data_IF_356458179475
#
_entry.id   IF_356458179475
#
_cell.length_a   1.000
_cell.length_b   1.000
_cell.length_c   1.000
_cell.angle_alpha   90.00
_cell.angle_beta   90.00
_cell.angle_gamma   90.00
#
_symmetry.space_group_name_H-M   'P 1'
#
loop_
_entity.id
_entity.type
_entity.pdbx_description
1 polymer ?
#
# COMPACT_ATOMS: atom_id res chain seq x y z
N UNK A 1 -74.11 21.86 21.09
CA UNK A 1 -73.11 22.11 21.57
C UNK A 1 -72.18 21.51 21.68
N UNK A 2 -71.86 20.22 21.14
CA UNK A 2 -70.66 18.47 21.50
C UNK A 2 -69.71 18.91 21.04
N UNK A 3 -69.08 18.83 21.41
CA UNK A 3 -67.07 19.40 21.87
C UNK A 3 -66.97 17.97 20.71
N UNK A 4 -65.99 18.49 19.99
CA UNK A 4 -64.67 17.26 19.60
C UNK A 4 -64.04 16.86 20.22
N UNK A 5 -63.71 15.47 20.50
CA UNK A 5 -62.45 14.92 21.18
C UNK A 5 -61.83 13.51 19.95
N UNK A 6 -60.59 13.87 19.55
CA UNK A 6 -59.83 13.12 19.26
C UNK A 6 -59.29 11.82 19.72
N UNK A 7 -58.98 10.75 18.95
CA UNK A 7 -58.27 9.82 19.77
C UNK A 7 -56.81 9.94 19.21
N UNK A 8 -55.83 10.79 19.86
CA UNK A 8 -54.25 10.00 19.42
C UNK A 8 -54.37 8.89 19.42
N UNK A 9 -54.28 7.80 18.54
CA UNK A 9 -53.20 6.34 17.90
C UNK A 9 -52.12 6.47 18.12
N UNK A 10 -52.04 5.92 19.29
CA UNK A 10 -50.63 5.91 19.71
C UNK A 10 -49.25 5.03 18.89
N UNK A 11 -48.89 4.95 17.49
CA UNK A 11 -47.91 3.86 17.10
C UNK A 11 -46.83 4.46 17.69
N UNK A 12 -46.43 3.44 18.39
CA UNK A 12 -44.59 2.97 18.76
C UNK A 12 -43.61 2.67 18.03
N UNK A 13 -43.10 3.35 17.23
CA UNK A 13 -42.24 3.19 16.36
C UNK A 13 -41.32 2.59 16.97
N UNK A 14 -40.85 1.91 16.95
CA UNK A 14 -39.77 1.22 17.18
C UNK A 14 -38.42 1.17 16.50
N UNK A 15 -38.10 2.29 16.42
CA UNK A 15 -36.85 3.15 15.59
C UNK A 15 -35.34 2.05 16.68
N UNK A 16 -35.28 0.97 15.82
CA UNK A 16 -34.00 0.32 16.08
C UNK A 16 -33.16 1.42 15.85
N UNK A 17 -32.17 1.99 16.52
CA UNK A 17 -31.16 2.66 16.53
C UNK A 17 -30.09 1.76 16.76
N UNK A 18 -29.72 0.88 14.80
CA UNK A 18 -28.49 0.58 14.72
C UNK A 18 -27.38 1.43 15.27
N UNK A 19 -26.83 0.85 16.20
CA UNK A 19 -25.93 1.80 16.94
C UNK A 19 -24.58 1.18 16.01
N UNK A 20 -24.23 2.03 14.67
CA UNK A 20 -22.75 1.69 14.22
C UNK A 20 -21.79 1.39 15.25
N UNK A 21 -20.99 0.24 15.17
CA UNK A 21 -20.09 -0.08 16.01
C UNK A 21 -19.14 1.06 15.32
N UNK A 22 -18.27 1.84 16.36
CA UNK A 22 -17.20 2.26 15.82
C UNK A 22 -15.89 1.98 16.00
N UNK A 23 -15.83 0.80 15.36
CA UNK A 23 -14.59 -0.44 15.28
C UNK A 23 -14.69 -0.64 13.86
N UNK A 24 -13.59 0.06 13.26
CA UNK A 24 -12.73 0.13 11.82
C UNK A 24 -13.45 -0.92 10.78
N UNK A 25 -14.06 0.01 10.24
CA UNK A 25 -15.06 -0.72 9.08
C UNK A 25 -13.96 -0.60 7.72
N UNK A 26 -12.94 -1.84 7.86
CA UNK A 26 -12.67 -1.76 6.36
C UNK A 26 -13.16 -2.32 5.52
N UNK A 27 -12.86 -2.02 4.17
CA UNK A 27 -13.71 -1.86 2.84
C UNK A 27 -14.22 -2.89 2.49
N UNK A 28 -15.49 -3.05 1.82
CA UNK A 28 -16.45 -4.14 1.55
C UNK A 28 -15.66 -4.94 0.32
N UNK A 29 -15.44 -5.91 0.93
CA UNK A 29 -14.87 -6.99 -0.29
C UNK A 29 -15.86 -7.47 -1.55
N UNK A 30 -17.11 -7.15 -1.14
CA UNK A 30 -17.78 -7.20 -2.23
C UNK A 30 -18.06 -6.72 -3.13
N UNK A 31 -17.57 -5.85 -3.61
CA UNK A 31 -17.05 -4.94 -4.76
C UNK A 31 -15.45 -5.16 -5.55
N UNK A 32 -14.74 -6.30 -4.80
CA UNK A 32 -13.66 -5.80 -5.16
C UNK A 32 -13.96 -6.78 -7.28
N UNK A 33 -12.72 -6.13 -7.71
CA UNK A 33 -12.54 -6.74 -9.29
C UNK A 33 -11.60 -6.59 -9.74
N UNK A 34 -10.57 -7.81 -10.52
CA UNK A 34 -9.94 -8.55 -10.74
C UNK A 34 -9.04 -7.29 -11.94
N UNK A 35 -7.57 -6.82 -11.29
CA UNK A 35 -6.83 -6.87 -12.02
C UNK A 35 -5.92 -7.48 -12.84
N UNK A 36 -6.37 -7.82 -14.49
CA UNK A 36 -5.67 -8.59 -15.15
C UNK A 36 -4.56 -8.31 -15.55
N UNK A 37 -3.26 -9.20 -15.59
CA UNK A 37 -1.89 -8.90 -16.25
C UNK A 37 -1.74 -10.08 -17.70
N UNK A 38 -1.29 -9.27 -18.55
CA UNK A 38 -0.71 -9.97 -19.55
C UNK A 38 0.89 -9.28 -20.45
N UNK A 39 1.11 -10.44 -20.80
CA UNK A 39 2.69 -9.46 -21.13
C UNK A 39 2.97 -10.31 -22.65
N UNK A 40 3.93 -9.57 -23.12
CA UNK A 40 4.29 -9.48 -24.67
C UNK A 40 5.54 -9.73 -24.72
N UNK A 41 6.04 -10.58 -24.69
CA UNK A 41 7.59 -10.73 -24.99
C UNK A 41 8.39 -10.44 -26.34
N UNK A 42 7.17 -10.31 -27.65
CA UNK A 42 7.89 -9.44 -28.47
C UNK A 42 7.90 -7.76 -28.28
N UNK A 43 7.07 -7.67 -27.35
CA UNK A 43 7.25 -5.75 -26.95
C UNK A 43 8.05 -5.93 -25.72
N UNK A 44 8.10 -6.31 -24.80
CA UNK A 44 8.48 -6.63 -23.73
C UNK A 44 8.22 -5.70 -22.88
N UNK A 45 6.45 -5.54 -22.69
CA UNK A 45 5.64 -4.85 -22.27
C UNK A 45 4.46 -5.66 -21.11
N UNK A 46 3.97 -5.02 -20.44
CA UNK A 46 3.41 -5.65 -19.36
C UNK A 46 1.67 -4.83 -19.72
N UNK A 47 0.73 -5.49 -19.78
CA UNK A 47 -1.00 -4.92 -19.96
C UNK A 47 -1.25 -5.55 -18.68
N UNK A 48 -2.01 -4.35 -18.20
CA UNK A 48 -2.95 -4.25 -16.90
C UNK A 48 -3.87 -3.76 -17.25
N UNK A 49 -5.55 -4.38 -16.69
CA UNK A 49 -6.76 -4.35 -17.05
C UNK A 49 -7.90 -4.57 -16.37
N UNK A 50 -8.91 -3.90 -15.52
CA UNK A 50 -9.73 -4.41 -15.09
C UNK A 50 -10.83 -4.71 -16.03
N UNK A 51 -10.82 -4.11 -17.48
CA UNK A 51 -11.85 -4.42 -18.33
C UNK A 51 -11.43 -5.49 -19.12
N UNK A 52 -12.34 -6.95 -18.88
CA UNK A 52 -12.25 -8.11 -19.97
C UNK A 52 -12.42 -7.80 -20.99
N UNK A 53 -13.24 -6.91 -21.66
CA UNK A 53 -13.33 -6.86 -23.00
C UNK A 53 -11.86 -6.29 -23.40
N UNK A 54 -11.35 -5.46 -23.16
CA UNK A 54 -10.16 -4.63 -23.33
C UNK A 54 -8.68 -5.83 -23.02
N UNK A 55 -8.86 -6.79 -22.05
CA UNK A 55 -7.68 -7.93 -22.00
C UNK A 55 -8.16 -8.68 -23.35
N UNK A 56 -9.56 -9.47 -23.57
CA UNK A 56 -9.73 -10.24 -24.74
C UNK A 56 -9.31 -9.36 -26.30
N UNK A 57 -10.00 -8.33 -26.22
CA UNK A 57 -9.81 -7.78 -27.76
C UNK A 57 -8.51 -6.64 -28.01
N UNK A 58 -8.03 -6.38 -27.14
CA UNK A 58 -6.93 -5.41 -27.36
C UNK A 58 -5.36 -6.16 -26.89
N UNK A 59 -5.42 -7.04 -25.80
CA UNK A 59 -4.40 -7.82 -25.31
C UNK A 59 -3.71 -9.40 -25.95
N UNK A 60 -5.09 -9.82 -26.07
CA UNK A 60 -5.06 -11.59 -26.29
C UNK A 60 -5.34 -11.84 -27.46
N UNK A 61 -6.60 -11.33 -28.13
CA UNK A 61 -6.67 -10.74 -29.70
C UNK A 61 -5.74 -10.85 -30.85
N UNK A 62 -5.51 -11.36 -31.51
CA UNK A 62 -3.72 -11.99 -32.49
C UNK A 62 -2.63 -12.15 -31.72
N UNK A 63 -2.64 -12.05 -30.45
CA UNK A 63 -1.33 -13.34 -30.13
C UNK A 63 -0.80 -12.43 -29.91
N UNK A 64 -0.50 -11.48 -29.40
CA UNK A 64 0.50 -9.86 -28.87
C UNK A 64 0.76 -10.16 -27.63
N UNK A 65 -0.15 -10.15 -26.63
CA UNK A 65 0.09 -10.92 -25.21
C UNK A 65 -0.17 -12.12 -25.08
N UNK A 66 0.54 -12.55 -24.09
CA UNK A 66 -0.21 -14.07 -22.89
C UNK A 66 -0.68 -13.93 -22.04
N UNK A 67 -1.64 -14.19 -21.64
CA UNK A 67 -2.10 -13.72 -20.38
C UNK A 67 -1.72 -14.30 -19.23
N UNK A 68 -1.32 -13.88 -18.54
CA UNK A 68 0.02 -13.99 -17.11
C UNK A 68 -1.37 -14.12 -15.67
N UNK A 69 -2.89 -13.78 -15.31
CA UNK A 69 -3.52 -14.08 -14.29
C UNK A 69 -3.61 -12.82 -13.79
N UNK A 70 -4.20 -13.17 -12.76
CA UNK A 70 -4.64 -11.97 -11.98
C UNK A 70 -3.58 -10.98 -10.88
N UNK A 71 -3.66 -10.01 -11.60
CA UNK A 71 -2.49 -9.20 -10.35
C UNK A 71 -2.42 -8.89 -9.27
N UNK A 72 -3.79 -8.73 -8.92
CA UNK A 72 -4.20 -7.75 -7.88
C UNK A 72 -5.65 -8.28 -8.13
N UNK A 73 -6.62 -8.31 -6.95
CA UNK A 73 -7.50 -7.45 -6.52
C UNK A 73 -8.22 -5.81 -6.00
N UNK A 74 -8.79 -4.52 -6.98
CA UNK A 74 -9.23 -3.63 -6.75
C UNK A 74 -10.43 -3.10 -6.24
N UNK A 75 -10.93 -2.25 -5.61
CA UNK A 75 -12.29 -1.80 -5.40
C UNK A 75 -12.77 -1.76 -6.72
N UNK A 76 -13.96 -1.46 -7.23
CA UNK A 76 -14.33 -1.25 -8.56
C UNK A 76 -14.81 0.53 -8.11
N UNK A 77 -15.51 0.21 -6.64
CA UNK A 77 -16.03 1.71 -6.63
C UNK A 77 -15.42 2.57 -4.95
N UNK A 78 -15.57 3.49 -4.79
CA UNK A 78 -14.86 4.39 -3.67
C UNK A 78 -15.69 3.40 -2.41
N UNK A 79 -14.41 3.16 -1.43
CA UNK A 79 -14.93 2.47 -0.20
C UNK A 79 -14.61 2.85 1.04
N UNK A 80 -14.86 2.81 1.93
CA UNK A 80 -14.16 3.71 3.21
C UNK A 80 -11.94 3.64 3.34
N UNK A 81 -12.06 4.18 3.57
CA UNK A 81 -10.59 4.68 3.47
C UNK A 81 -9.68 4.17 1.77
N UNK A 82 -10.11 4.38 1.07
CA UNK A 82 -9.50 3.86 -0.40
C UNK A 82 -9.62 4.97 -0.96
N UNK A 83 -8.18 4.87 -1.72
CA UNK A 83 -7.90 6.29 -2.93
C UNK A 83 -8.30 5.67 -4.28
N UNK A 84 -8.37 6.71 -5.20
CA UNK A 84 -8.61 5.71 -6.51
C UNK A 84 -6.37 5.54 -7.04
N UNK A 85 -6.86 4.75 -7.88
CA UNK A 85 -5.46 4.37 -8.45
C UNK A 85 -5.45 4.94 -9.85
N UNK A 86 -5.27 5.94 -9.91
CA UNK A 86 -4.86 6.40 -11.15
C UNK A 86 -4.32 5.92 -12.64
N UNK A 87 -4.79 5.48 -14.04
CA UNK A 87 -4.74 5.13 -15.10
C UNK A 87 -4.26 5.84 -15.79
N UNK A 88 -2.87 6.51 -16.41
CA UNK A 88 -2.58 6.79 -17.71
C UNK A 88 -1.95 5.89 -18.51
N UNK A 89 -1.72 6.59 -19.59
CA UNK A 89 -1.70 6.49 -20.46
C UNK A 89 -0.54 7.26 -21.95
N UNK A 90 0.56 6.74 -22.27
CA UNK A 90 1.31 7.56 -23.33
C UNK A 90 1.33 6.72 -24.52
N UNK A 91 0.82 7.44 -25.36
CA UNK A 91 0.59 6.91 -27.09
C UNK A 91 2.30 6.97 -27.52
N UNK A 92 3.36 7.56 -27.35
CA UNK A 92 4.61 7.38 -27.89
C UNK A 92 5.06 6.73 -27.81
N UNK A 93 5.31 5.96 -25.74
CA UNK A 93 5.66 4.94 -25.16
C UNK A 93 5.02 3.65 -25.77
N UNK A 94 3.58 3.45 -25.75
CA UNK A 94 2.80 2.92 -25.47
C UNK A 94 2.91 2.11 -24.52
N UNK A 95 2.63 2.76 -23.53
CA UNK A 95 2.52 2.29 -22.11
C UNK A 95 1.81 2.43 -20.73
N UNK A 96 1.63 2.04 -19.54
CA UNK A 96 0.28 2.39 -18.75
C UNK A 96 1.22 2.81 -17.66
N UNK A 97 0.86 3.69 -17.09
CA UNK A 97 1.60 4.36 -15.75
C UNK A 97 0.11 4.37 -14.70
N UNK A 98 0.32 3.59 -13.89
CA UNK A 98 -0.38 3.18 -12.34
C UNK A 98 -0.34 3.93 -10.79
N UNK A 99 -0.61 5.15 -10.52
CA UNK A 99 -0.29 5.52 -9.02
C UNK A 99 -1.59 5.99 -8.35
N UNK A 100 -1.45 5.89 -6.98
CA UNK A 100 -2.40 6.91 -6.37
C UNK A 100 -2.25 8.11 -5.74
N UNK A 101 -1.04 8.62 -6.28
CA UNK A 101 -0.90 10.38 -5.94
C UNK A 101 -0.87 10.80 -7.56
N UNK A 102 -1.69 11.96 -6.64
CA UNK A 102 -2.71 12.87 -7.69
C UNK A 102 -1.46 13.99 -8.25
N UNK A 103 -0.12 13.58 -7.28
CA UNK A 103 0.67 14.73 -8.08
C UNK A 103 2.13 14.32 -8.36
N UNK A 104 2.42 12.75 -8.68
CA UNK A 104 2.33 12.07 -9.61
C UNK A 104 1.72 12.58 -10.96
N UNK A 105 0.40 12.02 -11.02
CA UNK A 105 -0.54 12.37 -12.26
C UNK A 105 0.20 14.08 -12.57
N UNK A 106 0.24 15.08 -12.24
CA UNK A 106 0.59 15.91 -12.66
C UNK A 106 1.87 15.76 -13.30
N UNK A 107 2.72 15.89 -12.58
CA UNK A 107 3.80 15.56 -13.36
C UNK A 107 4.20 14.54 -14.37
N UNK A 108 3.72 13.87 -14.84
CA UNK A 108 3.54 12.34 -15.33
C UNK A 108 2.69 13.59 -16.46
N UNK A 109 1.45 14.04 -16.39
CA UNK A 109 1.03 14.90 -17.67
C UNK A 109 1.67 15.92 -18.40
N UNK A 110 2.83 16.39 -17.54
CA UNK A 110 3.52 17.64 -18.03
C UNK A 110 4.47 17.10 -19.02
N UNK A 111 4.93 15.67 -18.76
CA UNK A 111 6.03 14.69 -19.18
C UNK A 111 4.77 13.98 -20.72
N UNK A 112 3.99 14.54 -21.16
CA UNK A 112 3.31 14.14 -22.11
C UNK A 112 2.32 12.69 -21.97
N UNK A 113 2.09 11.96 -21.09
CA UNK A 113 1.10 11.17 -20.32
C UNK A 113 -0.13 12.10 -20.74
N UNK A 114 -1.24 11.26 -20.26
CA UNK A 114 -2.78 11.41 -20.50
C UNK A 114 -3.84 10.58 -19.78
N UNK A 115 -4.50 10.84 -19.42
CA UNK A 115 -5.64 10.15 -18.74
C UNK A 115 -6.11 9.44 -19.52
N UNK A 116 -5.90 8.03 -19.25
CA UNK A 116 -6.17 6.76 -20.21
C UNK A 116 -8.16 6.90 -19.80
N UNK A 117 -8.24 6.43 -21.01
CA UNK A 117 -10.05 6.31 -21.37
C UNK A 117 -11.30 5.82 -20.81
N UNK A 118 -10.18 4.69 -19.63
CA UNK A 118 -10.85 4.36 -18.54
C UNK A 118 -11.63 5.31 -17.71
N UNK A 119 -13.45 4.88 -17.18
CA UNK A 119 -14.60 5.26 -16.74
C UNK A 119 -13.37 6.22 -15.20
N UNK A 120 -13.77 7.16 -15.16
CA UNK A 120 -13.42 8.12 -14.24
C UNK A 120 -11.69 8.17 -14.32
N UNK A 121 -10.78 7.70 -15.10
CA UNK A 121 -9.52 8.01 -15.41
C UNK A 121 -9.02 6.73 -14.22
N UNK A 122 -9.58 5.85 -13.86
CA UNK A 122 -9.36 5.05 -12.60
C UNK A 122 -9.35 3.39 -12.54
N UNK A 123 -8.32 3.08 -12.78
CA UNK A 123 -7.88 1.62 -12.56
C UNK A 123 -9.08 1.14 -12.01
N UNK A 124 -9.25 1.38 -10.66
CA UNK A 124 -9.63 1.05 -9.67
C UNK A 124 -9.33 1.65 -8.37
N UNK A 125 -10.03 1.73 -6.80
CA UNK A 125 -9.56 2.25 -5.83
C UNK A 125 -8.61 1.04 -4.69
N UNK A 126 -7.97 1.64 -3.99
CA UNK A 126 -6.97 0.72 -3.37
C UNK A 126 -6.89 1.60 -2.18
N UNK A 127 -5.61 1.00 -1.20
CA UNK A 127 -5.38 1.34 0.50
C UNK A 127 -4.57 2.23 0.21
N UNK A 128 -4.23 3.81 0.90
CA UNK A 128 -2.69 4.04 0.60
C UNK A 128 -2.05 3.67 1.49
N UNK A 129 -1.79 2.74 2.56
CA UNK A 129 -1.26 1.82 3.09
C UNK A 129 -1.38 0.90 3.26
N UNK A 130 -0.62 -0.02 3.86
CA UNK A 130 -1.22 -1.96 4.40
C UNK A 130 -2.29 -1.48 5.80
N UNK A 131 -3.40 -1.71 5.45
CA UNK A 131 -4.23 -2.05 6.28
C UNK A 131 -5.34 -2.89 5.81
N UNK A 132 -6.27 -3.73 6.70
CA UNK A 132 -7.25 -4.61 6.54
C UNK A 132 -7.14 -5.90 5.48
N UNK A 133 -5.59 -6.51 5.92
CA UNK A 133 -5.31 -7.15 4.84
C UNK A 133 -4.43 -6.72 3.31
N UNK A 134 -4.60 -5.17 3.05
CA UNK A 134 -3.94 -5.00 2.10
C UNK A 134 -2.57 -5.44 1.98
N UNK A 135 -1.71 -5.90 0.85
CA UNK A 135 -0.59 -5.76 0.48
C UNK A 135 0.36 -4.74 -0.05
N UNK A 136 1.59 -4.38 -0.60
CA UNK A 136 2.11 -3.77 -1.62
C UNK A 136 1.91 -4.28 -3.01
N UNK A 137 1.85 -2.99 -3.75
CA UNK A 137 1.66 -3.30 -5.34
C UNK A 137 3.22 -2.81 -5.14
N UNK A 138 4.11 -3.51 -5.56
CA UNK A 138 5.78 -3.15 -6.29
C UNK A 138 5.33 -2.46 -7.64
N UNK A 139 5.75 -1.01 -7.87
CA UNK A 139 6.06 -0.24 -9.24
C UNK A 139 7.46 -0.44 -9.70
N UNK A 140 8.03 -1.23 -10.80
CA UNK A 140 9.21 -0.95 -11.36
C UNK A 140 8.93 -0.38 -12.74
N UNK A 141 9.94 0.01 -13.19
CA UNK A 141 10.44 0.47 -14.53
C UNK A 141 11.88 0.33 -15.23
N UNK A 142 11.74 -0.71 -16.69
CA UNK A 142 12.45 -0.81 -17.10
C UNK A 142 12.74 0.14 -18.48
N UNK A 143 13.95 1.40 -18.21
CA UNK A 143 13.97 2.30 -19.24
C UNK A 143 14.63 1.77 -20.34
N UNK A 144 15.21 0.99 -20.73
CA UNK A 144 15.33 -0.15 -22.22
C UNK A 144 14.41 -0.63 -22.88
N UNK A 145 13.42 -1.36 -22.31
CA UNK A 145 12.14 -1.29 -22.55
C UNK A 145 11.30 -0.78 -22.58
N UNK A 146 11.55 0.10 -21.89
CA UNK A 146 9.81 1.56 -21.93
C UNK A 146 8.83 0.59 -21.67
N UNK A 147 9.10 -0.22 -20.00
CA UNK A 147 8.14 -0.81 -19.71
C UNK A 147 7.67 -0.71 -18.10
N UNK A 148 6.43 -0.27 -17.69
CA UNK A 148 6.21 -0.61 -16.51
C UNK A 148 6.14 -1.93 -15.81
N UNK A 149 6.16 -2.36 -14.80
CA UNK A 149 6.48 -3.41 -14.38
C UNK A 149 5.59 -3.77 -12.75
N UNK A 150 4.14 -4.10 -12.40
CA UNK A 150 3.12 -4.04 -11.23
C UNK A 150 3.29 -5.34 -10.81
N UNK A 151 3.85 -5.80 -9.70
CA UNK A 151 3.57 -7.26 -9.19
C UNK A 151 3.65 -6.46 -7.17
N UNK A 152 2.29 -7.76 -6.88
CA UNK A 152 2.32 -7.74 -5.45
C UNK A 152 3.23 -9.12 -4.74
N UNK A 153 4.44 -9.81 -5.55
CA UNK A 153 5.29 -10.84 -5.28
C UNK A 153 6.73 -9.93 -5.23
N UNK A 154 6.94 -10.17 -4.12
CA UNK A 154 8.44 -9.59 -3.62
C UNK A 154 9.51 -10.20 -4.29
N UNK A 155 9.56 -11.80 -4.24
CA UNK A 155 10.14 -12.69 -5.29
C UNK A 155 10.51 -12.45 -6.73
N UNK A 156 9.18 -11.96 -7.34
CA UNK A 156 9.22 -11.68 -8.86
C UNK A 156 9.53 -9.93 -9.10
N UNK A 157 9.49 -9.00 -8.48
CA UNK A 157 10.06 -7.64 -8.09
C UNK A 157 11.36 -7.73 -8.24
N UNK A 158 12.12 -8.98 -7.07
CA UNK A 158 13.82 -8.77 -6.89
C UNK A 158 14.11 -9.28 -8.03
N UNK A 159 13.45 -10.35 -8.85
CA UNK A 159 13.94 -11.13 -9.92
C UNK A 159 14.23 -9.85 -11.19
N UNK A 160 12.72 -9.51 -11.50
CA UNK A 160 12.77 -8.18 -12.10
C UNK A 160 14.00 -7.07 -12.01
N UNK A 161 14.16 -6.99 -11.06
CA UNK A 161 15.61 -6.10 -10.81
C UNK A 161 16.64 -6.87 -11.34
N UNK A 162 17.03 -7.49 -10.78
CA UNK A 162 17.94 -8.32 -11.48
C UNK A 162 17.84 -8.20 -12.99
N UNK A 163 17.10 -8.71 -14.48
CA UNK A 163 16.45 -7.92 -15.17
C UNK A 163 16.62 -6.38 -15.98
N UNK A 164 17.08 -5.75 -15.04
CA UNK A 164 17.26 -4.10 -15.35
C UNK A 164 15.97 -3.43 -14.78
N UNK A 165 14.95 -3.94 -14.66
CA UNK A 165 13.89 -3.05 -14.12
C UNK A 165 14.50 -2.03 -12.72
N UNK A 166 14.09 -1.26 -12.38
CA UNK A 166 14.45 -0.32 -11.40
C UNK A 166 13.25 -0.04 -10.68
N UNK A 167 13.04 -0.21 -9.39
CA UNK A 167 12.34 0.00 -8.28
C UNK A 167 11.68 1.10 -8.25
N UNK A 168 10.46 1.48 -8.60
CA UNK A 168 9.51 3.30 -8.17
C UNK A 168 9.09 3.30 -7.25
N UNK A 169 9.31 2.62 -6.14
CA UNK A 169 7.99 2.16 -4.97
C UNK A 169 7.36 1.43 -5.42
N UNK A 170 5.56 1.82 -4.48
CA UNK A 170 4.68 1.73 -4.25
C UNK A 170 3.26 2.22 -5.08
N UNK A 171 2.98 1.71 -6.31
CA UNK A 171 1.63 2.01 -6.42
C UNK A 171 0.50 2.19 -5.63
N UNK A 172 0.43 1.26 -4.88
CA UNK A 172 -1.04 1.50 -4.15
C UNK A 172 -1.01 0.19 -3.00
N UNK A 173 -2.15 -0.21 -2.28
CA UNK A 173 -1.96 -1.07 -1.16
C UNK A 173 -3.73 -1.97 -1.90
N UNK A 174 -3.45 -3.51 -1.95
CA UNK A 174 -4.30 -4.12 -2.74
C UNK A 174 -5.06 -5.59 -2.45
N UNK A 175 -5.80 -6.14 -2.35
CA UNK A 175 -6.21 -7.19 -2.01
C UNK A 175 -5.10 -8.35 -2.88
N UNK A 176 -4.89 -9.49 -2.44
CA UNK A 176 -3.99 -10.60 -3.00
C UNK A 176 -5.03 -11.63 -3.25
N UNK A 177 -4.33 -11.88 -4.84
CA UNK A 177 -5.18 -13.28 -5.17
C UNK A 177 -4.45 -14.34 -4.66
N UNK A 178 -5.85 -14.94 -4.27
CA UNK A 178 -5.53 -16.04 -3.81
C UNK A 178 -4.97 -17.16 -5.04
N UNK A 179 -4.46 -18.25 -4.77
CA UNK A 179 -3.97 -19.79 -5.56
C UNK A 179 -4.85 -19.89 -6.02
N UNK A 180 -6.40 -19.58 -6.06
CA UNK A 180 -7.59 -20.27 -6.77
C UNK A 180 -8.27 -19.16 -7.25
N UNK A 181 -7.70 -17.96 -7.58
CA UNK A 181 -7.76 -16.73 -8.17
C UNK A 181 -9.38 -16.18 -7.90
N UNK A 182 -9.60 -16.81 -5.94
CA UNK A 182 -10.58 -15.78 -5.42
C UNK A 182 -10.06 -14.51 -4.74
N UNK A 183 -10.94 -13.62 -4.19
CA UNK A 183 -10.35 -12.82 -3.40
C UNK A 183 -10.29 -13.58 -1.90
N UNK A 184 -9.48 -13.51 -1.38
CA UNK A 184 -9.20 -14.00 0.54
C UNK A 184 -9.97 -13.41 1.12
N UNK A 185 -11.06 -13.49 1.53
CA UNK A 185 -11.78 -12.75 2.45
C UNK A 185 -11.61 -13.02 3.70
N UNK A 186 -10.85 -13.57 3.84
CA UNK A 186 -10.51 -13.59 5.73
C UNK A 186 -8.58 -13.58 5.65
N UNK A 187 -7.76 -13.45 4.77
CA UNK A 187 -6.46 -13.02 4.92
C UNK A 187 -6.00 -12.34 5.96
N UNK A 188 -6.39 -12.44 7.49
CA UNK A 188 -5.51 -11.26 8.16
C UNK A 188 -4.25 -11.97 8.72
N UNK A 189 -3.73 -13.08 8.06
CA UNK A 189 -2.31 -13.60 7.73
C UNK A 189 -1.69 -13.61 6.76
N UNK A 190 -0.38 -13.48 7.28
CA UNK A 190 0.62 -13.10 5.89
C UNK A 190 0.95 -14.62 5.62
N UNK A 191 0.87 -14.70 4.02
CA UNK A 191 0.28 -16.18 3.37
C UNK A 191 2.40 -16.67 3.12
N UNK A 192 2.88 -17.11 4.14
CA UNK A 192 4.17 -17.36 4.28
C UNK A 192 4.71 -18.34 2.86
N UNK A 193 5.17 -18.26 2.25
CA UNK A 193 5.52 -19.18 0.85
C UNK A 193 6.19 -20.48 1.75
N UNK A 194 6.20 -21.60 1.16
CA UNK A 194 6.75 -23.41 1.71
C UNK A 194 8.28 -22.79 1.60
N UNK A 195 8.68 -23.30 2.62
CA UNK A 195 9.73 -23.04 3.00
C UNK A 195 10.56 -25.18 2.72
N UNK A 196 11.29 -25.20 1.68
CA UNK A 196 12.45 -26.25 1.51
C UNK A 196 13.35 -25.86 0.79
N UNK A 197 14.43 -25.34 0.96
CA UNK A 197 15.86 -25.42 0.83
C UNK A 197 17.06 -26.24 2.02
N UNK A 198 17.09 -27.50 1.15
CA UNK A 198 17.66 -28.34 1.88
C UNK A 198 19.19 -27.74 1.12
N UNK A 199 19.73 -27.72 2.16
CA UNK A 199 21.57 -27.42 2.00
C UNK A 199 22.30 -28.55 2.16
N UNK A 200 23.63 -29.09 1.31
CA UNK A 200 24.40 -30.11 1.60
C UNK A 200 25.37 -29.51 2.06
N UNK A 201 25.97 -30.19 3.05
CA UNK A 201 26.86 -30.17 4.27
C UNK A 201 28.50 -30.19 3.79
N UNK A 202 28.70 -29.33 4.31
CA UNK A 202 30.20 -29.25 4.51
C UNK A 202 30.67 -28.27 6.02
N UNK A 203 31.52 -29.16 7.12
CA UNK A 203 32.11 -28.24 8.25
C UNK A 203 31.33 -27.99 9.15
N UNK A 204 30.93 -29.40 9.88
CA UNK A 204 30.84 -29.36 11.05
C UNK A 204 31.79 -28.20 12.18
N UNK A 205 31.50 -27.22 12.78
CA UNK A 205 31.29 -27.46 14.21
C UNK A 205 30.16 -27.04 15.22
N UNK A 206 29.97 -28.05 16.29
CA UNK A 206 28.81 -28.12 17.10
C UNK A 206 28.91 -26.53 17.79
N UNK A 207 27.74 -25.84 17.01
CA UNK A 207 27.01 -25.10 17.88
C UNK A 207 25.99 -25.55 18.46
N UNK A 208 25.68 -25.14 20.36
CA UNK A 208 24.48 -24.90 20.52
C UNK A 208 23.00 -24.37 19.87
N UNK A 209 22.02 -24.71 19.57
CA UNK A 209 21.28 -24.49 18.46
C UNK A 209 20.68 -23.20 19.32
N UNK A 210 20.98 -21.97 19.00
CA UNK A 210 20.08 -20.73 18.75
C UNK A 210 20.93 -19.74 17.48
N UNK A 211 20.24 -20.09 16.21
CA UNK A 211 20.58 -19.13 15.31
C UNK A 211 19.39 -18.44 14.82
N UNK A 212 18.60 -17.64 15.73
CA UNK A 212 17.13 -17.17 15.49
C UNK A 212 17.79 -16.19 14.75
N UNK A 213 17.60 -15.55 13.37
CA UNK A 213 17.32 -14.65 12.69
C UNK A 213 15.68 -14.08 13.26
N UNK A 214 15.96 -12.63 13.02
CA UNK A 214 14.55 -11.48 13.01
C UNK A 214 13.54 -12.63 12.18
N UNK A 215 12.50 -12.76 12.95
CA UNK A 215 11.21 -13.45 12.31
C UNK A 215 10.39 -12.36 11.56
N UNK A 216 10.12 -12.27 10.21
CA UNK A 216 9.42 -11.54 9.33
C UNK A 216 8.15 -11.28 10.03
N UNK A 217 7.31 -12.39 10.57
CA UNK A 217 6.03 -12.03 11.25
C UNK A 217 5.75 -10.88 11.54
N UNK A 218 6.23 -10.13 12.64
CA UNK A 218 6.16 -8.58 12.77
C UNK A 218 6.74 -7.57 12.05
N UNK A 219 6.86 -7.85 11.29
CA UNK A 219 7.49 -6.91 10.38
C UNK A 219 6.04 -5.88 10.04
N UNK A 220 6.40 -4.18 10.14
CA UNK A 220 5.38 -3.01 9.67
C UNK A 220 5.86 -2.29 8.64
N UNK A 221 5.00 -1.71 8.07
CA UNK A 221 5.81 -0.14 7.72
C UNK A 221 5.79 0.65 8.31
N UNK A 222 7.00 1.80 7.77
CA UNK A 222 7.45 2.91 8.52
C UNK A 222 7.13 3.49 7.09
N UNK A 223 5.65 4.34 7.12
CA UNK A 223 4.91 5.54 6.54
C UNK A 223 6.02 6.44 6.92
N UNK A 224 5.77 7.39 5.15
CA UNK A 224 6.87 8.79 5.21
C UNK A 224 5.55 9.18 4.68
N UNK A 225 5.46 11.05 5.02
CA UNK A 225 4.80 11.99 4.63
C UNK A 225 5.75 13.07 4.52
N UNK A 226 5.53 14.23 3.23
CA UNK A 226 6.34 15.43 3.61
C UNK A 226 5.77 16.77 3.73
N UNK A 227 5.81 17.51 4.50
CA UNK A 227 5.09 18.85 4.24
C UNK A 227 6.41 19.59 3.49
N UNK A 228 5.45 20.81 2.24
CA UNK A 228 6.64 21.79 1.89
C UNK A 228 5.68 23.12 2.52
N UNK A 229 6.25 23.69 3.80
CA UNK A 229 5.86 25.07 4.39
C UNK A 229 6.75 26.18 3.82
N UNK A 230 6.55 27.36 3.24
CA UNK A 230 7.09 28.29 2.94
C UNK A 230 8.40 28.84 3.51
N UNK A 231 8.74 28.43 4.99
CA UNK A 231 10.02 28.68 5.37
C UNK A 231 10.71 27.38 6.25
N UNK A 232 10.47 25.85 5.37
CA UNK A 232 10.76 24.92 5.74
C UNK A 232 10.25 23.21 5.07
N UNK A 233 10.63 22.67 4.76
CA UNK A 233 10.54 21.25 4.54
C UNK A 233 10.81 20.28 5.53
N UNK A 234 9.96 19.17 5.85
CA UNK A 234 9.78 18.34 6.75
C UNK A 234 9.40 17.07 6.85
N UNK A 235 9.68 16.06 7.05
CA UNK A 235 9.64 14.79 6.71
C UNK A 235 8.89 13.63 8.09
N UNK A 236 7.52 13.70 8.06
CA UNK A 236 7.30 12.88 9.27
C UNK A 236 7.38 11.47 9.01
N UNK A 237 7.21 10.43 9.96
CA UNK A 237 7.65 9.21 9.75
C UNK A 237 7.02 8.10 10.84
N UNK A 238 5.72 6.97 10.32
CA UNK A 238 5.34 6.73 11.40
C UNK A 238 5.16 5.13 11.23
N UNK A 239 4.87 4.06 12.45
CA UNK A 239 4.23 2.79 11.55
C UNK A 239 2.84 2.86 12.16
N UNK A 240 2.06 4.07 12.63
CA UNK A 240 0.74 3.79 13.13
C UNK A 240 0.06 4.84 12.11
N UNK A 241 -0.59 4.19 11.22
CA UNK A 241 -1.41 4.64 10.19
C UNK A 241 -2.86 5.86 10.45
N UNK A 242 -3.18 5.80 11.96
CA UNK A 242 -4.27 7.09 12.34
C UNK A 242 -3.64 8.02 13.06
N UNK A 243 -1.96 7.68 12.90
CA UNK A 243 -0.79 9.29 13.37
C UNK A 243 -1.28 9.57 11.96
N UNK A 244 -0.48 8.60 10.94
CA UNK A 244 -0.36 9.43 9.62
C UNK A 244 -1.38 9.88 9.05
N UNK A 245 -3.09 9.35 8.72
CA UNK A 245 -4.03 10.01 8.56
C UNK A 245 -4.08 11.77 9.31
N UNK A 246 -3.95 11.90 10.46
CA UNK A 246 -4.06 13.26 11.00
C UNK A 246 -3.25 13.70 10.41
N UNK A 247 -1.83 13.65 10.01
CA UNK A 247 -0.94 14.63 9.47
C UNK A 247 -1.31 14.84 8.43
N UNK A 248 -1.57 13.97 7.51
CA UNK A 248 -2.25 14.12 6.10
C UNK A 248 -3.87 14.89 6.11
N UNK A 249 -4.44 14.96 7.13
CA UNK A 249 -5.58 16.01 7.25
C UNK A 249 -4.97 17.47 7.26
N UNK A 250 -3.59 18.14 7.53
CA UNK A 250 -3.16 19.06 7.70
C UNK A 250 -2.05 19.48 6.16
N UNK A 251 -0.70 20.13 6.56
CA UNK A 251 0.20 20.11 5.79
C UNK A 251 0.83 19.21 4.91
N UNK A 252 0.41 18.04 5.21
CA UNK A 252 1.45 16.85 5.05
C UNK A 252 1.09 16.09 3.69
N UNK A 253 1.43 15.92 2.79
CA UNK A 253 1.35 14.67 1.48
C UNK A 253 1.91 13.56 1.61
N UNK A 254 1.37 12.46 1.35
CA UNK A 254 1.88 11.25 1.59
C UNK A 254 2.64 11.00 0.72
N UNK A 255 3.77 10.11 1.13
CA UNK A 255 5.32 9.99 0.28
C UNK A 255 5.29 8.50 -0.16
N UNK A 256 4.74 7.60 0.62
CA UNK A 256 4.84 5.94 0.47
C UNK A 256 5.22 5.73 1.95
N UNK A 257 5.77 4.07 1.50
CA UNK A 257 6.33 3.71 3.12
C UNK A 257 7.97 3.77 2.59
N UNK A 258 8.94 4.44 4.05
CA UNK A 258 10.32 4.43 3.59
C UNK A 258 10.61 3.15 3.67
N UNK A 259 10.49 2.22 5.09
CA UNK A 259 10.88 1.04 5.19
C UNK A 259 10.08 0.18 5.96
N UNK A 260 10.64 -1.00 5.86
CA UNK A 260 9.95 -2.02 6.68
C UNK A 260 10.94 -1.82 7.79
N UNK A 261 9.72 -2.08 8.79
CA UNK A 261 10.43 -2.09 10.39
C UNK A 261 9.62 -3.29 11.02
N UNK A 262 10.34 -3.66 12.12
CA UNK A 262 10.00 -4.84 13.57
C UNK A 262 9.52 -3.65 14.19
N UNK A 263 8.10 -4.10 14.65
CA UNK A 263 7.10 -3.88 15.74
C UNK A 263 8.00 -3.39 16.99
N UNK A 264 8.26 -4.90 17.38
CA UNK A 264 9.56 -5.41 18.41
C UNK A 264 10.87 -5.45 18.16
N UNK A 265 11.74 -5.07 19.05
CA UNK A 265 13.06 -5.24 18.96
C UNK A 265 13.41 -6.97 18.80
N UNK A 266 13.64 -6.82 17.70
CA UNK A 266 14.29 -8.80 17.22
C UNK A 266 15.54 -9.17 17.22
N UNK A 267 16.32 -10.40 17.56
CA UNK A 267 17.56 -10.55 17.04
C UNK A 267 18.25 -10.03 16.17
N UNK A 268 19.17 -9.23 15.79
CA UNK A 268 20.18 -9.16 15.16
C UNK A 268 19.34 -7.92 14.39
N UNK A 269 18.81 -7.08 14.72
CA UNK A 269 17.91 -5.85 14.67
C UNK A 269 18.87 -4.51 15.06
N UNK A 270 18.58 -3.47 14.50
CA UNK A 270 18.90 -2.38 15.28
C UNK A 270 17.53 -1.31 15.84
N UNK A 271 17.55 -0.73 16.91
CA UNK A 271 16.45 0.05 17.47
C UNK A 271 16.59 1.37 16.12
N UNK A 272 14.76 1.61 15.84
CA UNK A 272 14.82 2.79 15.56
C UNK A 272 14.18 3.72 16.49
N UNK A 273 15.00 5.17 17.05
CA UNK A 273 14.46 5.76 17.66
C UNK A 273 13.78 6.92 17.05
N UNK A 274 12.27 7.39 17.54
CA UNK A 274 11.31 8.34 17.08
C UNK A 274 11.49 9.35 18.36
N UNK A 275 11.99 10.48 18.63
CA UNK A 275 11.83 11.42 19.75
C UNK A 275 11.14 12.95 18.68
N UNK A 276 9.76 13.37 19.83
CA UNK A 276 9.35 14.53 19.67
C UNK A 276 9.51 15.79 20.50
N UNK A 277 9.57 16.54 19.89
CA UNK A 277 9.91 17.83 20.70
C UNK A 277 8.94 18.87 20.76
N UNK A 278 8.23 18.94 21.62
CA UNK A 278 6.94 20.06 21.62
C UNK A 278 7.22 21.22 21.63
N UNK A 279 8.06 22.03 21.79
CA UNK A 279 8.67 23.24 21.46
C UNK A 279 8.60 23.56 20.27
N UNK A 280 9.17 22.92 19.23
CA UNK A 280 9.38 23.15 18.24
C UNK A 280 8.65 21.97 17.21
N UNK A 281 7.45 21.46 17.62
CA UNK A 281 6.61 20.85 17.09
C UNK A 281 7.39 19.80 15.88
N UNK A 282 8.53 19.21 16.26
CA UNK A 282 9.45 18.79 15.33
C UNK A 282 10.15 17.06 15.80
N UNK A 283 10.23 16.22 14.72
CA UNK A 283 10.28 14.67 15.11
C UNK A 283 11.92 14.76 15.06
N UNK A 284 12.45 13.99 15.55
CA UNK A 284 13.83 13.62 15.48
C UNK A 284 14.47 11.81 15.08
N UNK A 285 14.87 11.24 14.52
CA UNK A 285 14.54 10.26 14.05
C UNK A 285 16.71 9.39 13.93
N UNK A 286 16.70 8.37 14.79
CA UNK A 286 18.04 7.85 14.56
C UNK A 286 18.13 6.23 15.04
N UNK A 287 19.17 5.52 14.49
CA UNK A 287 19.76 4.45 14.63
C UNK A 287 20.65 3.86 16.05
N UNK A 288 21.30 5.28 16.51
CA UNK A 288 22.27 5.92 17.19
C UNK A 288 21.76 6.13 18.29
N UNK A 289 21.67 4.28 19.62
CA UNK A 289 21.64 4.96 21.22
C UNK A 289 21.98 6.11 21.62
N UNK A 290 23.34 6.35 21.45
CA UNK A 290 23.94 7.39 21.63
C UNK A 290 23.48 9.30 21.46
N UNK A 291 23.00 8.92 20.08
CA UNK A 291 22.51 10.38 19.56
C UNK A 291 20.91 10.37 20.37
N UNK A 292 20.29 9.40 20.86
CA UNK A 292 19.09 9.53 20.97
C UNK A 292 18.99 9.60 22.39
N UNK A 293 20.23 8.94 23.41
CA UNK A 293 20.33 9.59 24.56
C UNK A 293 21.03 10.83 24.89
N UNK A 294 21.69 11.72 23.82
CA UNK A 294 22.11 12.86 23.90
C UNK A 294 20.97 13.95 23.52
N UNK A 295 20.20 13.61 22.41
CA UNK A 295 18.97 14.28 21.91
C UNK A 295 18.17 14.20 23.08
N UNK A 296 17.72 13.49 24.21
CA UNK A 296 17.18 13.28 25.40
C UNK A 296 17.59 14.63 26.09
N UNK A 297 18.71 14.73 26.54
CA UNK A 297 19.71 15.06 27.61
C UNK A 297 19.51 16.47 27.40
N UNK A 298 19.98 17.06 26.14
CA UNK A 298 20.23 18.08 25.63
C UNK A 298 18.91 18.91 24.86
N UNK A 299 17.47 18.79 25.48
CA UNK A 299 16.26 19.48 25.13
C UNK A 299 14.87 18.62 25.78
N UNK A 300 14.15 19.26 25.73
CA UNK A 300 12.05 18.45 26.17
C UNK A 300 11.74 17.97 24.92
N UNK A 301 12.38 16.84 24.64
CA UNK A 301 12.72 15.37 23.53
C UNK A 301 11.99 14.45 24.40
N UNK A 302 11.15 13.90 23.99
CA UNK A 302 10.40 12.64 24.66
C UNK A 302 10.83 11.85 23.56
N UNK A 303 10.90 10.37 23.85
CA UNK A 303 11.03 9.64 22.85
C UNK A 303 9.69 9.04 23.15
N UNK A 304 8.85 9.20 21.50
CA UNK A 304 7.84 8.38 21.21
C UNK A 304 7.76 6.85 21.30
N UNK A 305 6.55 6.42 21.91
CA UNK A 305 6.82 4.57 21.46
C UNK A 305 6.06 4.65 20.23
N UNK A 306 6.22 3.04 19.83
CA UNK A 306 5.79 2.48 18.32
C UNK A 306 4.39 2.46 18.67
N UNK A 307 3.33 2.80 18.75
CA UNK A 307 1.98 2.65 19.56
C UNK A 307 1.55 3.63 20.22
N UNK A 308 1.45 4.74 20.51
CA UNK A 308 0.76 5.67 21.17
C UNK A 308 -0.38 6.30 20.55
N UNK A 309 -1.77 6.16 20.59
CA UNK A 309 -3.09 6.21 20.19
C UNK A 309 -3.13 8.00 20.38
#
# INVERSE_FOLDING_TARGET
MTVLSCPLSSLLLTVALVLADPTSSCADTSSLITLFRAYSGNASDHFYTTNVSELDNDALLGGTYTFEGEATFLWSTSQPSTIPLFRLYNQDFVDHFYTMSSDEVLEMIDQGWAYDNTPNHTAGYVYPYSICGAAPIYRLFNPESVDHFYTMNIAESQDAMKDGYQDQGIAGFAMLPSVDGSAVKDSAGPFFLPSTMTALPESQETATSSSACADNANVVPLLRAYARNGTGQDHFYTTNSSEMNAALLTTYSFEGDAAFVWSTQEASTVPLYRLFNQNVNDHFYTIDANESNEALSSGPRVQVPPDTS
#
